data_IF_213372304881
#
_entry.id   IF_213372304881
#
_cell.length_a   1.000
_cell.length_b   1.000
_cell.length_c   1.000
_cell.angle_alpha   90.00
_cell.angle_beta   90.00
_cell.angle_gamma   90.00
#
_symmetry.space_group_name_H-M   'P 1'
#
loop_
_entity.id
_entity.type
_entity.pdbx_description
1 polymer ?
#
# COMPACT_ATOMS: atom_id res chain seq x y z
N UNK A 1 -17.77 -42.38 -6.72
CA UNK A 1 -18.81 -41.73 -7.12
C UNK A 1 -19.64 -42.72 -5.93
N UNK A 2 -19.65 -42.60 -4.86
CA UNK A 2 -19.60 -43.72 -3.83
C UNK A 2 -19.85 -42.93 -2.09
N UNK A 3 -20.29 -41.79 -2.47
CA UNK A 3 -21.72 -41.17 -1.47
C UNK A 3 -22.67 -41.02 -1.37
N UNK A 4 -23.33 -41.37 -2.40
CA UNK A 4 -24.83 -41.23 -2.36
C UNK A 4 -25.71 -42.18 -1.93
N UNK A 5 -24.84 -43.45 -1.84
CA UNK A 5 -25.09 -45.10 -1.27
C UNK A 5 -25.48 -44.71 -0.08
N UNK A 6 -24.99 -43.74 0.84
CA UNK A 6 -25.14 -43.85 2.35
C UNK A 6 -26.03 -43.36 2.66
N UNK A 7 -27.15 -42.25 2.02
CA UNK A 7 -27.94 -41.05 2.31
C UNK A 7 -29.33 -42.17 2.28
N UNK A 8 -29.10 -43.26 1.74
CA UNK A 8 -30.82 -44.01 0.94
C UNK A 8 -31.09 -45.06 2.37
N UNK A 9 -30.64 -44.79 3.56
CA UNK A 9 -31.34 -45.39 4.94
C UNK A 9 -31.27 -44.82 5.97
N UNK A 10 -31.23 -43.65 6.00
CA UNK A 10 -31.20 -42.89 7.03
C UNK A 10 -32.74 -41.65 7.37
N UNK A 11 -33.26 -42.11 8.56
CA UNK A 11 -34.12 -41.05 8.62
C UNK A 11 -34.18 -39.69 7.83
N UNK A 12 -35.49 -39.02 7.72
CA UNK A 12 -36.05 -37.93 7.15
C UNK A 12 -35.30 -36.77 7.59
N UNK A 13 -35.13 -36.82 8.78
CA UNK A 13 -34.20 -35.60 9.55
C UNK A 13 -32.77 -35.59 8.79
N UNK A 14 -32.21 -36.44 8.65
CA UNK A 14 -31.00 -36.63 8.77
C UNK A 14 -30.81 -36.14 7.02
N UNK A 15 -31.58 -36.04 6.27
CA UNK A 15 -31.56 -35.64 5.08
C UNK A 15 -32.06 -34.85 5.02
N UNK A 16 -32.65 -34.03 5.63
CA UNK A 16 -33.14 -32.65 5.62
C UNK A 16 -31.26 -31.46 6.30
N UNK A 17 -30.96 -32.18 7.07
CA UNK A 17 -29.99 -31.51 7.84
C UNK A 17 -28.80 -31.57 6.78
N UNK A 18 -28.54 -32.67 5.85
CA UNK A 18 -27.67 -32.71 5.22
C UNK A 18 -28.27 -31.56 4.04
N UNK A 19 -29.06 -31.61 3.39
CA UNK A 19 -29.47 -30.59 2.42
C UNK A 19 -28.79 -29.38 3.39
N UNK A 20 -29.52 -29.02 3.98
CA UNK A 20 -29.57 -26.97 5.01
C UNK A 20 -27.64 -27.39 5.62
N UNK A 21 -26.90 -28.78 5.15
CA UNK A 21 -25.35 -28.42 5.99
C UNK A 21 -24.65 -28.01 4.21
N UNK A 22 -25.09 -29.14 3.42
CA UNK A 22 -24.40 -29.33 2.11
C UNK A 22 -24.41 -27.65 1.70
N UNK A 23 -25.48 -27.28 1.63
CA UNK A 23 -25.83 -25.73 1.28
C UNK A 23 -25.10 -24.34 1.94
N UNK A 24 -24.89 -24.61 3.25
CA UNK A 24 -23.83 -24.16 4.03
C UNK A 24 -22.82 -24.10 3.76
N UNK A 25 -22.28 -25.34 3.12
CA UNK A 25 -20.76 -25.58 2.97
C UNK A 25 -20.57 -24.71 1.92
N UNK A 26 -21.73 -25.18 0.60
CA UNK A 26 -21.23 -24.52 -0.47
C UNK A 26 -20.75 -23.20 -0.64
N UNK A 27 -21.80 -22.35 0.42
CA UNK A 27 -21.62 -20.70 0.20
C UNK A 27 -20.30 -20.76 1.67
N UNK A 28 -19.68 -21.56 2.48
CA UNK A 28 -18.78 -21.12 3.15
C UNK A 28 -17.54 -21.17 2.10
N UNK A 29 -17.30 -22.69 1.55
CA UNK A 29 -16.24 -22.27 0.22
C UNK A 29 -16.21 -21.29 -0.54
N UNK A 30 -17.06 -21.03 -1.12
CA UNK A 30 -17.66 -19.61 -2.30
C UNK A 30 -16.88 -17.85 -1.21
N UNK A 31 -17.58 -18.12 -0.03
CA UNK A 31 -17.21 -17.27 0.34
C UNK A 31 -15.63 -17.38 1.06
N UNK A 32 -14.85 -18.01 1.29
CA UNK A 32 -13.10 -18.79 1.47
C UNK A 32 -12.34 -18.42 0.61
N UNK A 33 -13.26 -18.89 -0.75
CA UNK A 33 -12.24 -18.98 -1.90
C UNK A 33 -12.08 -17.13 -2.64
N UNK A 34 -13.30 -16.89 -2.65
CA UNK A 34 -13.59 -15.50 -3.24
C UNK A 34 -12.92 -14.69 -2.69
N UNK A 35 -13.63 -14.13 -1.75
CA UNK A 35 -13.47 -12.88 -0.88
C UNK A 35 -12.43 -13.03 -0.52
N UNK A 36 -11.07 -13.34 0.01
CA UNK A 36 -9.37 -13.06 0.40
C UNK A 36 -9.09 -12.41 -0.84
N UNK A 37 -9.21 -12.87 -2.16
CA UNK A 37 -8.46 -12.63 -3.58
C UNK A 37 -8.71 -10.90 -3.40
N UNK A 38 -10.69 -10.65 -3.15
CA UNK A 38 -10.85 -9.48 -3.47
C UNK A 38 -10.26 -8.19 -2.76
N UNK A 39 -10.73 -8.96 -1.19
CA UNK A 39 -10.33 -8.09 -0.35
C UNK A 39 -8.83 -7.36 -0.29
N UNK A 40 -7.55 -8.52 -1.15
CA UNK A 40 -6.51 -8.02 -0.85
C UNK A 40 -6.13 -7.18 -2.25
N UNK A 41 -6.98 -7.16 -3.33
CA UNK A 41 -6.73 -6.29 -4.28
C UNK A 41 -7.28 -4.78 -3.87
N UNK A 42 -8.74 -4.87 -2.69
CA UNK A 42 -9.00 -3.60 -2.88
C UNK A 42 -8.38 -2.55 -1.62
N UNK A 43 -7.39 -3.62 -0.07
CA UNK A 43 -6.88 -2.78 0.37
C UNK A 43 -5.46 -2.45 -0.19
N UNK A 44 -5.03 -3.42 -1.14
CA UNK A 44 -3.80 -2.30 -1.73
C UNK A 44 -4.10 -1.34 -2.55
N UNK A 45 -5.48 -1.47 -3.09
CA UNK A 45 -5.62 -0.33 -3.94
C UNK A 45 -5.59 1.01 -3.55
N UNK A 46 -6.21 0.64 -2.13
CA UNK A 46 -6.78 2.16 -1.20
C UNK A 46 -5.34 2.38 -0.52
N UNK A 47 -4.10 1.61 -0.41
CA UNK A 47 -3.12 1.87 0.16
C UNK A 47 -2.48 2.78 -1.08
N UNK A 48 -2.29 2.07 -2.16
CA UNK A 48 -2.05 3.11 -3.38
C UNK A 48 -2.50 4.43 -3.65
N UNK A 49 -3.45 4.27 -3.05
CA UNK A 49 -4.09 6.00 -3.11
C UNK A 49 -3.88 6.82 -2.01
N UNK A 50 -4.24 6.28 -0.72
CA UNK A 50 -3.40 6.11 0.24
C UNK A 50 -1.69 7.41 -0.35
N UNK A 51 -1.02 6.41 -0.35
CA UNK A 51 0.35 6.63 -0.41
C UNK A 51 0.79 7.67 -1.66
N UNK A 52 0.14 7.53 -3.08
CA UNK A 52 -0.21 8.77 -3.63
C UNK A 52 -0.72 10.90 -2.94
N UNK A 53 -1.48 9.81 -2.11
CA UNK A 53 -2.06 11.32 -1.46
C UNK A 53 -0.99 11.61 -0.73
N UNK A 54 -0.17 11.29 0.19
CA UNK A 54 0.89 11.21 1.22
C UNK A 54 1.83 12.13 0.42
N UNK A 55 2.21 11.55 -0.57
CA UNK A 55 3.35 12.07 -0.96
C UNK A 55 3.29 13.52 -2.01
N UNK A 56 2.07 13.55 -2.59
CA UNK A 56 1.35 15.12 -2.68
C UNK A 56 1.65 15.93 -1.87
N UNK A 57 1.01 15.54 -0.94
CA UNK A 57 0.32 16.22 -0.13
C UNK A 57 2.41 16.97 0.95
N UNK A 58 3.09 16.06 0.94
CA UNK A 58 4.28 16.20 1.58
C UNK A 58 5.15 17.21 0.28
N UNK A 59 5.17 17.15 -0.84
CA UNK A 59 5.64 17.67 -1.84
C UNK A 59 5.44 19.40 -2.00
N UNK A 60 4.23 19.10 -1.58
CA UNK A 60 3.84 20.66 -1.39
C UNK A 60 4.40 21.08 0.11
N UNK A 61 4.42 20.41 1.01
CA UNK A 61 4.58 21.30 2.26
C UNK A 61 6.36 21.12 2.39
N UNK A 62 6.98 20.40 1.96
CA UNK A 62 8.18 19.98 1.76
C UNK A 62 8.84 20.98 0.70
N UNK A 63 7.99 21.85 -0.03
CA UNK A 63 8.73 22.72 -1.20
C UNK A 63 9.51 23.83 -0.66
N UNK A 64 8.37 24.35 0.32
CA UNK A 64 9.52 26.07 0.87
C UNK A 64 10.83 25.70 1.65
N UNK A 65 10.39 24.20 2.07
CA UNK A 65 12.28 23.89 3.03
C UNK A 65 12.83 23.71 1.94
N UNK A 66 12.99 23.38 0.85
CA UNK A 66 13.79 22.48 -0.13
C UNK A 66 14.52 23.68 -0.79
N UNK A 67 13.22 24.97 -0.96
CA UNK A 67 13.68 25.88 -2.00
C UNK A 67 14.62 26.86 -1.00
N UNK A 68 14.49 27.23 0.19
CA UNK A 68 15.44 27.92 1.37
C UNK A 68 16.23 27.00 1.78
N UNK A 69 16.64 25.73 1.30
CA UNK A 69 17.50 24.80 2.18
C UNK A 69 17.55 24.86 3.59
N UNK A 70 15.90 25.14 4.07
CA UNK A 70 16.27 24.77 5.54
C UNK A 70 15.30 23.10 5.96
N UNK A 71 16.44 22.85 6.64
CA UNK A 71 16.24 20.92 6.98
C UNK A 71 15.38 21.22 8.32
N UNK A 72 15.48 21.97 8.91
CA UNK A 72 14.00 22.01 9.89
C UNK A 72 13.24 22.16 9.44
N UNK A 73 12.06 22.68 8.30
CA UNK A 73 11.12 23.44 7.84
C UNK A 73 10.54 21.96 7.04
N UNK A 74 11.61 21.22 6.33
CA UNK A 74 11.49 19.88 5.89
C UNK A 74 11.17 18.93 6.74
N UNK A 75 12.34 18.74 7.99
CA UNK A 75 11.42 17.94 9.26
C UNK A 75 10.19 18.08 9.85
N UNK A 76 9.95 19.49 9.73
CA UNK A 76 8.73 19.52 10.67
C UNK A 76 7.58 19.43 9.31
N UNK A 77 7.85 19.15 8.27
CA UNK A 77 6.78 19.38 7.52
C UNK A 77 6.55 17.38 7.27
N UNK A 78 7.65 16.89 7.51
CA UNK A 78 7.75 15.68 7.21
C UNK A 78 7.42 14.45 8.67
N UNK A 79 7.22 15.26 10.05
CA UNK A 79 7.58 14.59 10.84
C UNK A 79 5.92 13.86 11.20
N UNK A 80 5.05 14.62 10.43
CA UNK A 80 3.68 13.57 10.82
C UNK A 80 3.60 12.66 10.26
N UNK A 81 4.18 12.13 8.94
CA UNK A 81 3.94 11.11 8.26
C UNK A 81 4.66 10.07 8.30
N UNK A 82 6.17 10.25 9.11
CA UNK A 82 6.72 9.72 9.75
C UNK A 82 5.75 8.50 11.03
N UNK A 83 5.47 9.01 11.69
CA UNK A 83 4.15 8.34 12.56
C UNK A 83 3.55 7.56 12.30
N UNK A 84 3.12 7.10 10.71
CA UNK A 84 1.92 6.57 10.26
C UNK A 84 3.12 5.28 10.40
N UNK A 85 2.02 3.75 10.70
CA UNK A 85 2.48 2.69 10.55
C UNK A 85 2.76 1.78 8.78
N UNK A 86 2.34 2.61 8.07
CA UNK A 86 2.36 2.16 6.56
C UNK A 86 3.66 2.57 5.82
N UNK A 87 4.46 4.04 6.62
CA UNK A 87 5.32 4.09 6.25
C UNK A 87 6.64 3.79 6.82
N UNK A 88 7.67 2.98 5.40
CA UNK A 88 8.24 2.28 5.87
C UNK A 88 9.97 3.07 5.15
N UNK A 89 9.77 3.95 3.90
CA UNK A 89 10.98 4.94 3.89
C UNK A 89 10.66 6.18 3.07
N UNK A 90 11.22 7.36 3.84
CA UNK A 90 11.19 9.03 3.00
C UNK A 90 12.40 9.07 2.44
N UNK A 91 12.18 9.55 1.36
CA UNK A 91 13.41 10.48 1.08
C UNK A 91 12.91 11.44 0.26
N UNK A 92 13.92 12.85 0.57
CA UNK A 92 13.60 13.93 -0.27
C UNK A 92 14.90 14.41 -1.27
N UNK A 93 14.94 14.33 -2.55
CA UNK A 93 15.89 14.71 -2.93
C UNK A 93 16.03 15.88 -3.46
N UNK A 94 16.63 17.14 -3.69
CA UNK A 94 17.11 18.09 -4.33
C UNK A 94 17.36 17.90 -6.01
N UNK A 95 17.38 19.22 -6.41
CA UNK A 95 17.90 19.04 -8.08
C UNK A 95 18.76 18.62 -8.85
N UNK A 96 19.74 18.51 -8.22
CA UNK A 96 21.12 17.94 -8.31
C UNK A 96 21.01 16.42 -7.90
N UNK A 97 19.70 16.00 -7.25
CA UNK A 97 19.55 14.60 -7.09
C UNK A 97 20.55 13.99 -5.62
N UNK A 98 20.57 14.88 -4.82
CA UNK A 98 21.13 14.66 -3.55
C UNK A 98 20.34 14.66 -2.81
N UNK A 99 20.43 13.61 -1.76
CA UNK A 99 19.85 13.02 -0.51
C UNK A 99 19.55 14.72 0.35
N UNK A 100 18.42 15.19 0.63
CA UNK A 100 18.63 16.42 1.35
C UNK A 100 18.30 15.84 2.79
N UNK A 101 17.23 14.55 2.86
CA UNK A 101 16.53 14.36 3.87
C UNK A 101 16.19 12.74 3.53
N UNK A 102 16.56 11.89 4.89
CA UNK A 102 16.20 10.37 4.88
C UNK A 102 15.50 10.17 5.87
N UNK A 103 14.50 9.49 5.79
CA UNK A 103 13.53 8.62 7.03
C UNK A 103 13.68 7.19 7.20
N UNK A 104 14.06 6.23 7.77
CA UNK A 104 13.65 4.70 7.41
C UNK A 104 12.95 4.75 8.88
N UNK A 105 12.04 3.19 8.92
CA UNK A 105 11.12 3.16 10.24
C UNK A 105 11.87 1.80 10.42
N UNK A 106 13.14 1.65 10.03
CA UNK A 106 13.74 0.11 10.12
C UNK A 106 12.89 -1.03 9.90
N UNK A 107 11.72 -0.94 9.19
CA UNK A 107 10.78 -2.17 8.88
C UNK A 107 10.83 -2.65 7.26
N UNK A 108 12.49 -1.96 6.58
CA UNK A 108 12.61 -2.67 5.27
C UNK A 108 13.88 -1.80 5.06
N UNK A 109 14.39 -2.85 3.86
CA UNK A 109 15.61 -2.21 3.64
C UNK A 109 15.51 -1.19 2.52
N UNK A 110 16.39 0.40 2.74
CA UNK A 110 16.40 1.27 2.14
C UNK A 110 16.62 0.90 0.55
N UNK A 111 15.61 1.15 0.01
CA UNK A 111 15.70 0.53 -1.36
C UNK A 111 16.77 1.52 -2.32
N UNK A 112 18.15 0.89 -2.64
CA UNK A 112 19.16 2.07 -3.53
C UNK A 112 18.12 2.56 -4.85
N UNK A 113 16.71 2.27 -5.10
CA UNK A 113 16.01 2.11 -6.05
C UNK A 113 15.40 3.67 -6.39
N UNK A 114 15.00 4.20 -5.11
CA UNK A 114 15.32 5.80 -4.79
C UNK A 114 15.61 6.60 -5.48
N UNK A 115 17.03 6.84 -6.30
CA UNK A 115 17.64 7.63 -7.44
C UNK A 115 17.42 7.15 -8.76
N UNK A 116 16.54 5.84 -8.77
CA UNK A 116 16.43 5.36 -10.81
C UNK A 116 15.25 5.09 -10.83
N UNK A 117 14.11 5.45 -10.14
CA UNK A 117 12.64 5.34 -10.10
C UNK A 117 12.69 6.44 -11.25
N UNK A 118 11.79 6.41 -12.31
CA UNK A 118 10.84 6.63 -13.56
C UNK A 118 10.51 7.95 -13.15
N UNK A 119 9.92 8.91 -13.78
CA UNK A 119 8.90 9.94 -13.24
C UNK A 119 7.78 8.99 -12.81
N UNK A 120 6.82 9.57 -11.86
CA UNK A 120 5.53 8.54 -11.17
C UNK A 120 5.60 7.33 -11.26
N UNK A 121 6.47 6.11 -11.44
CA UNK A 121 6.49 5.30 -11.24
C UNK A 121 6.28 4.12 -10.12
N UNK A 122 4.89 3.89 -10.02
CA UNK A 122 5.05 2.84 -8.68
C UNK A 122 5.47 1.60 -9.16
N UNK A 123 6.93 0.91 -8.40
CA UNK A 123 7.22 0.35 -8.45
C UNK A 123 6.59 -0.96 -7.67
N UNK A 124 5.53 -1.68 -7.71
CA UNK A 124 4.73 -3.03 -6.94
C UNK A 124 5.57 -4.32 -6.56
N UNK A 125 6.40 -4.05 -5.95
CA UNK A 125 7.03 -5.41 -5.22
C UNK A 125 6.70 -5.93 -4.63
N UNK A 126 5.75 -7.12 -4.61
CA UNK A 126 4.86 -8.16 -3.93
C UNK A 126 4.55 -7.73 -3.15
N UNK A 127 4.55 -6.40 -1.91
CA UNK A 127 3.74 -5.83 -0.82
C UNK A 127 4.19 -4.75 -0.57
N UNK A 128 5.44 -4.07 -1.08
CA UNK A 128 5.57 -2.34 -0.93
C UNK A 128 4.87 -1.96 -2.34
N UNK A 129 4.99 -0.29 -2.29
CA UNK A 129 4.65 0.10 -3.14
C UNK A 129 5.90 1.37 -3.22
N UNK A 130 6.67 1.67 -4.06
CA UNK A 130 7.62 2.72 -3.97
C UNK A 130 6.57 4.24 -4.79
N UNK A 131 6.96 5.33 -4.04
CA UNK A 131 5.98 6.11 -4.82
C UNK A 131 6.37 7.79 -4.91
N UNK A 132 7.25 7.77 -6.39
CA UNK A 132 7.90 8.99 -6.80
C UNK A 132 7.10 9.90 -6.47
N UNK A 133 7.54 11.63 -6.63
CA UNK A 133 6.58 12.77 -6.87
C UNK A 133 7.52 13.41 -7.08
N UNK A 134 7.44 15.18 -8.24
CA UNK A 134 8.29 15.92 -7.82
C UNK A 134 7.75 16.98 -7.39
N UNK A 135 8.50 17.66 -6.79
CA UNK A 135 8.34 18.88 -5.71
C UNK A 135 8.31 20.16 -6.59
N UNK A 136 7.60 20.58 -6.71
CA UNK A 136 7.44 22.25 -7.21
C UNK A 136 7.06 23.52 -7.01
N UNK A 137 8.07 23.98 -6.96
CA UNK A 137 7.81 25.57 -6.52
C UNK A 137 7.97 26.48 -7.71
N UNK A 138 6.70 27.59 -7.63
CA UNK A 138 6.77 28.57 -8.49
C UNK A 138 7.04 27.81 -10.01
N UNK A 139 6.67 26.81 -10.49
CA UNK A 139 6.35 26.44 -12.07
C UNK A 139 7.78 25.46 -11.94
N UNK A 140 8.60 26.00 -10.80
CA UNK A 140 10.06 25.36 -11.81
C UNK A 140 9.71 23.68 -10.51
N UNK A 141 10.79 22.70 -10.97
CA UNK A 141 11.06 21.68 -10.46
C UNK A 141 12.25 21.83 -9.75
N UNK A 142 12.31 21.58 -8.27
CA UNK A 142 13.08 21.87 -7.41
C UNK A 142 13.69 20.43 -6.84
N UNK A 143 13.07 19.42 -6.61
CA UNK A 143 13.24 18.11 -5.75
C UNK A 143 12.12 16.59 -6.18
N UNK A 144 12.61 15.80 -5.76
CA UNK A 144 11.73 14.56 -6.00
C UNK A 144 11.73 14.12 -4.53
N UNK A 145 10.71 13.92 -4.23
CA UNK A 145 10.08 12.72 -2.70
C UNK A 145 9.78 11.77 -3.34
N UNK A 146 10.05 10.75 -2.49
CA UNK A 146 9.94 9.07 -3.02
C UNK A 146 10.08 8.34 -1.37
#
# INVERSE_FOLDING_TARGET
MRLLGFYLNRSIRTKLTAVMVTGLAVVAIFITVFFPTRQKHLAFQELKTKAVSLARLLAYNVSPGLEFQDLEAVQEAVSGVQTDADVINLQVFDKEKNNFYSYSSGKGSASPLGSRLGENEILELTNIFFVSTQIYTNRNLIGTLT
#
